data_IF_351069619968
#
_entry.id   IF_351069619968
#
_cell.length_a   1.000
_cell.length_b   1.000
_cell.length_c   1.000
_cell.angle_alpha   90.00
_cell.angle_beta   90.00
_cell.angle_gamma   90.00
#
_symmetry.space_group_name_H-M   'P 1'
#
loop_
_entity.id
_entity.type
_entity.pdbx_description
1 polymer ?
#
# COMPACT_ATOMS: atom_id res chain seq x y z
N UNK A 1 15.96 30.38 25.35
CA UNK A 1 14.90 30.70 24.46
C UNK A 1 15.34 29.20 23.97
N UNK A 2 14.92 27.77 24.61
CA UNK A 2 14.71 26.32 23.59
C UNK A 2 13.59 26.71 22.31
N UNK A 3 14.05 26.27 21.10
CA UNK A 3 13.23 26.54 19.80
C UNK A 3 11.94 25.96 20.26
N UNK A 4 10.46 26.16 20.72
CA UNK A 4 9.29 25.74 20.79
C UNK A 4 9.58 24.30 19.87
N UNK A 5 9.85 23.07 20.25
CA UNK A 5 9.38 21.64 19.74
C UNK A 5 7.80 21.70 19.36
N UNK A 6 7.70 22.48 17.31
CA UNK A 6 6.58 21.87 17.26
C UNK A 6 6.51 20.60 17.40
N UNK A 7 5.32 20.14 17.79
CA UNK A 7 4.44 19.29 18.20
C UNK A 7 4.03 18.06 16.71
N UNK A 8 5.15 17.81 15.96
CA UNK A 8 5.08 16.91 14.91
C UNK A 8 4.93 15.47 15.51
N UNK A 9 4.52 15.43 16.30
CA UNK A 9 5.18 13.87 16.69
C UNK A 9 3.46 13.10 17.72
N UNK A 10 2.32 13.94 18.42
CA UNK A 10 1.34 13.36 18.75
C UNK A 10 0.56 13.42 17.89
N UNK A 11 -0.35 13.15 17.33
CA UNK A 11 -1.91 12.46 17.15
C UNK A 11 -2.52 12.38 18.27
N UNK A 12 -3.45 13.02 18.86
CA UNK A 12 -4.32 13.08 20.41
C UNK A 12 -4.39 11.05 20.13
N UNK A 13 -3.83 10.14 20.53
CA UNK A 13 -4.71 8.80 21.17
C UNK A 13 -6.22 8.75 21.39
N UNK A 14 -6.04 10.32 22.23
CA UNK A 14 -7.55 10.70 22.62
C UNK A 14 -8.99 10.33 22.09
N UNK A 15 -8.61 11.67 20.84
CA UNK A 15 -9.15 11.28 19.85
C UNK A 15 -9.30 10.04 19.27
N UNK A 16 -8.11 9.41 18.71
CA UNK A 16 -8.90 8.24 18.12
C UNK A 16 -9.58 7.06 19.05
N UNK A 17 -9.13 7.36 20.46
CA UNK A 17 -10.28 6.35 21.45
C UNK A 17 -11.52 7.20 21.35
N UNK A 18 -12.04 7.71 21.08
CA UNK A 18 -13.25 8.45 21.09
C UNK A 18 -13.81 8.12 19.59
N UNK A 19 -12.55 8.14 18.32
CA UNK A 19 -13.64 7.60 17.72
C UNK A 19 -13.87 6.02 17.63
N UNK A 20 -13.26 5.32 18.23
CA UNK A 20 -13.38 4.05 18.94
C UNK A 20 -14.71 3.50 19.12
N UNK A 21 -15.37 4.45 19.93
CA UNK A 21 -16.74 4.47 20.35
C UNK A 21 -18.19 4.67 19.27
N UNK A 22 -17.15 6.39 18.77
CA UNK A 22 -18.44 6.85 18.10
C UNK A 22 -18.20 6.41 16.59
N UNK A 23 -17.43 5.78 16.05
CA UNK A 23 -17.09 5.55 14.38
C UNK A 23 -16.13 4.25 14.70
N UNK A 24 -16.90 3.02 14.84
CA UNK A 24 -16.01 2.07 15.34
C UNK A 24 -15.28 1.60 13.30
N UNK A 25 -16.65 1.09 12.79
CA UNK A 25 -16.43 1.15 11.19
C UNK A 25 -15.00 1.86 10.26
N UNK A 26 -14.85 3.30 11.16
CA UNK A 26 -13.83 4.06 10.24
C UNK A 26 -12.39 3.80 10.91
N UNK A 27 -12.20 3.70 11.96
CA UNK A 27 -11.51 3.05 12.51
C UNK A 27 -10.25 1.64 12.26
N UNK A 28 -11.92 0.60 12.09
CA UNK A 28 -11.75 -0.83 11.66
C UNK A 28 -11.15 -0.26 10.00
N UNK A 29 -11.41 0.42 9.20
CA UNK A 29 -10.87 0.30 8.13
C UNK A 29 -9.48 1.03 7.68
N UNK A 30 -9.34 2.01 8.94
CA UNK A 30 -8.09 2.32 8.41
C UNK A 30 -6.93 1.52 9.05
N UNK A 31 -7.23 0.97 10.51
CA UNK A 31 -6.40 -0.26 10.82
C UNK A 31 -6.20 -1.57 9.38
N UNK A 32 -7.54 -1.71 8.63
CA UNK A 32 -7.52 -2.91 8.25
C UNK A 32 -6.43 -2.53 6.99
N UNK A 33 -6.57 -1.08 6.82
CA UNK A 33 -6.15 -0.87 5.28
C UNK A 33 -4.29 -1.18 5.28
N UNK A 34 -3.73 -1.07 6.16
CA UNK A 34 -1.96 -1.38 5.91
C UNK A 34 -1.92 -2.87 5.84
N UNK A 35 -2.89 -3.96 5.49
CA UNK A 35 -2.55 -5.11 5.19
C UNK A 35 -3.44 -5.44 3.78
N UNK A 36 -3.68 -4.15 2.90
CA UNK A 36 -4.01 -3.91 1.76
C UNK A 36 -2.72 -4.39 0.96
N UNK A 37 -1.47 -3.90 1.16
CA UNK A 37 -0.28 -3.93 0.85
C UNK A 37 -0.02 -5.42 0.79
N UNK A 38 -0.34 -6.37 1.77
CA UNK A 38 0.01 -7.84 2.16
C UNK A 38 -0.69 -8.02 1.15
N UNK A 39 -2.03 -8.14 1.19
CA UNK A 39 -2.99 -9.02 0.25
C UNK A 39 -2.22 -8.68 -0.85
N UNK A 40 -1.93 -7.56 -1.86
CA UNK A 40 -1.48 -7.32 -2.70
C UNK A 40 -0.08 -8.13 -3.11
N UNK A 41 0.93 -8.36 -2.27
CA UNK A 41 1.73 -9.44 -2.13
C UNK A 41 1.66 -10.77 -2.55
N UNK A 42 0.74 -10.83 -1.35
CA UNK A 42 0.00 -12.48 -1.38
C UNK A 42 -0.46 -12.76 -3.18
N UNK A 43 -1.41 -12.03 -3.49
CA UNK A 43 -1.83 -12.42 -4.82
C UNK A 43 -0.85 -12.21 -5.87
N UNK A 44 0.16 -11.02 -5.66
CA UNK A 44 1.16 -10.91 -7.19
C UNK A 44 1.87 -12.31 -6.97
N UNK A 45 2.12 -13.03 -5.53
CA UNK A 45 3.16 -14.06 -5.19
C UNK A 45 2.34 -15.16 -5.90
N UNK A 46 1.17 -15.44 -5.75
CA UNK A 46 0.50 -16.56 -6.46
C UNK A 46 0.21 -16.50 -8.08
N UNK A 47 0.11 -15.36 -8.49
CA UNK A 47 -0.04 -14.97 -9.96
C UNK A 47 1.22 -15.45 -10.47
N UNK A 48 2.25 -15.08 -9.98
CA UNK A 48 3.93 -14.82 -10.55
C UNK A 48 4.02 -16.19 -11.57
N UNK A 49 3.77 -17.75 -11.32
CA UNK A 49 3.51 -18.42 -12.40
C UNK A 49 3.11 -18.29 -13.79
N UNK A 50 2.12 -17.80 -13.41
CA UNK A 50 1.01 -17.64 -14.58
C UNK A 50 1.22 -15.98 -15.19
N UNK A 51 1.91 -15.53 -14.44
CA UNK A 51 2.39 -13.85 -15.23
C UNK A 51 3.18 -13.92 -16.52
N UNK A 52 3.11 -13.12 -17.62
CA UNK A 52 4.16 -12.99 -18.37
C UNK A 52 5.21 -12.77 -18.28
N UNK A 53 6.84 -13.16 -19.01
CA UNK A 53 7.86 -13.01 -18.33
C UNK A 53 8.08 -11.08 -18.06
N UNK A 54 7.77 -10.55 -18.53
CA UNK A 54 7.68 -9.11 -18.28
C UNK A 54 7.03 -8.77 -16.83
N UNK A 55 6.64 -9.32 -16.21
CA UNK A 55 5.75 -9.07 -14.89
C UNK A 55 6.48 -10.17 -14.30
N UNK A 56 7.45 -10.87 -14.32
CA UNK A 56 8.50 -11.86 -13.35
C UNK A 56 9.85 -10.70 -12.70
N UNK A 57 10.12 -9.85 -13.00
CA UNK A 57 10.81 -9.08 -12.33
C UNK A 57 10.50 -7.32 -12.65
N UNK A 58 10.08 -6.85 -11.08
CA UNK A 58 9.92 -5.00 -11.69
C UNK A 58 11.42 -4.31 -11.95
N UNK A 59 11.08 -3.27 -12.12
CA UNK A 59 12.31 -2.23 -12.38
C UNK A 59 13.56 -2.07 -11.58
N UNK A 60 13.37 -2.50 -9.74
CA UNK A 60 14.10 -2.41 -9.03
C UNK A 60 14.63 -3.97 -8.77
N UNK A 61 13.48 -5.24 -8.84
CA UNK A 61 13.67 -6.18 -8.10
C UNK A 61 13.11 -7.40 -8.77
N UNK A 62 13.54 -8.67 -8.77
CA UNK A 62 12.63 -9.71 -8.78
C UNK A 62 11.32 -9.81 -8.02
N UNK A 63 10.36 -10.32 -8.75
CA UNK A 63 9.03 -10.18 -8.67
C UNK A 63 8.52 -10.77 -7.22
N UNK A 64 9.49 -11.85 -7.57
CA UNK A 64 9.22 -12.79 -5.58
C UNK A 64 9.82 -11.93 -4.22
N UNK A 65 10.90 -11.32 -4.79
CA UNK A 65 11.05 -10.33 -3.41
C UNK A 65 10.18 -8.56 -3.30
N UNK A 66 10.00 -8.39 -5.03
CA UNK A 66 8.40 -7.53 -4.70
C UNK A 66 7.26 -7.61 -4.05
N UNK A 67 7.09 -8.48 -3.93
CA UNK A 67 5.92 -9.64 -3.47
C UNK A 67 6.56 -9.41 -1.81
N UNK A 68 7.49 -10.54 -1.52
CA UNK A 68 7.43 -10.26 -0.03
C UNK A 68 7.56 -8.86 0.43
N UNK A 69 8.12 -7.73 -0.19
CA UNK A 69 8.46 -6.27 0.66
C UNK A 69 7.14 -6.17 0.44
N UNK A 70 5.87 -5.91 -0.25
CA UNK A 70 4.86 -5.58 -0.16
C UNK A 70 3.96 -6.78 1.35
N UNK A 71 4.20 -7.88 1.54
CA UNK A 71 3.93 -8.59 3.04
C UNK A 71 4.57 -7.73 3.66
N UNK A 72 5.69 -7.73 3.89
CA UNK A 72 5.99 -6.65 4.77
C UNK A 72 6.28 -5.66 4.97
N UNK A 73 5.48 -4.60 3.88
CA UNK A 73 5.24 -3.17 4.37
C UNK A 73 3.42 -3.35 4.70
N UNK A 74 2.56 -4.58 4.83
CA UNK A 74 1.51 -3.95 5.48
C UNK A 74 1.76 -4.16 7.21
N UNK A 75 2.62 -5.36 7.51
CA UNK A 75 2.93 -5.67 8.98
C UNK A 75 3.56 -4.36 9.43
N UNK A 76 4.92 -3.88 8.50
CA UNK A 76 5.26 -2.53 9.30
C UNK A 76 4.50 -1.15 8.91
N UNK A 77 3.22 -0.78 8.29
CA UNK A 77 2.75 0.09 8.42
C UNK A 77 2.02 -0.38 9.78
N UNK A 78 0.98 -1.39 9.91
CA UNK A 78 0.27 -1.66 10.85
C UNK A 78 0.97 -1.56 12.21
N UNK A 79 2.20 -1.76 12.80
CA UNK A 79 3.15 -1.80 13.63
C UNK A 79 3.48 -0.60 13.59
N UNK A 80 3.50 0.50 12.70
CA UNK A 80 3.68 2.26 13.09
C UNK A 80 2.42 2.44 13.51
N UNK A 81 1.61 2.21 12.67
CA UNK A 81 0.22 2.98 13.21
C UNK A 81 -0.10 2.25 14.52
N UNK A 82 0.01 1.31 15.07
CA UNK A 82 -0.53 0.62 15.95
C UNK A 82 0.52 1.27 17.08
N UNK A 83 2.16 1.57 17.10
CA UNK A 83 2.94 2.10 17.60
C UNK A 83 2.48 3.92 18.41
N UNK A 84 2.11 4.37 16.83
CA UNK A 84 1.68 6.20 17.10
C UNK A 84 0.14 5.92 17.18
N UNK A 85 -1.11 5.15 17.32
CA UNK A 85 -2.35 4.81 17.81
C UNK A 85 -2.27 4.28 19.09
N UNK A 86 -2.03 3.48 19.77
CA UNK A 86 -1.93 2.62 21.12
C UNK A 86 -0.93 2.60 21.93
N UNK A 87 0.10 3.63 21.78
CA UNK A 87 1.49 3.73 22.34
C UNK A 87 2.20 2.50 23.19
N UNK A 88 1.98 1.29 22.24
CA UNK A 88 2.44 0.41 22.98
C UNK A 88 3.68 0.36 22.74
N UNK A 89 4.65 -0.42 23.38
CA UNK A 89 6.21 -0.27 23.35
C UNK A 89 6.55 -1.69 22.54
N UNK A 90 7.51 -0.79 21.40
CA UNK A 90 7.96 -1.59 20.72
C UNK A 90 9.33 -2.15 20.65
N UNK A 91 9.63 -3.14 20.15
CA UNK A 91 11.13 -3.75 20.07
C UNK A 91 11.56 -2.87 19.55
N UNK A 92 13.16 -2.36 19.86
CA UNK A 92 13.75 -0.96 19.22
C UNK A 92 12.57 0.47 19.25
N UNK A 93 13.63 1.37 19.21
CA UNK A 93 13.19 2.79 19.24
C UNK A 93 12.07 3.26 17.97
N UNK A 94 10.78 3.74 18.59
CA UNK A 94 9.54 4.72 17.20
C UNK A 94 10.36 4.91 16.14
N UNK A 95 11.11 5.78 16.77
CA UNK A 95 12.17 6.17 14.88
C UNK A 95 12.71 5.27 14.25
N UNK A 96 13.01 4.10 14.76
CA UNK A 96 13.53 3.16 13.97
C UNK A 96 12.30 2.65 12.85
N UNK A 97 11.05 2.36 13.67
CA UNK A 97 10.14 1.74 12.46
C UNK A 97 9.52 2.84 11.87
N UNK A 98 9.24 4.02 11.69
CA UNK A 98 9.16 4.67 11.52
C UNK A 98 10.09 5.19 10.38
N UNK A 99 11.05 5.59 10.34
CA UNK A 99 12.54 5.07 9.14
C UNK A 99 11.89 4.03 8.02
N UNK A 100 12.10 2.55 8.78
CA UNK A 100 11.51 1.26 7.94
C UNK A 100 10.35 1.34 6.93
N UNK A 101 9.69 1.89 7.86
CA UNK A 101 8.24 1.56 7.32
C UNK A 101 8.19 2.62 6.36
N UNK A 102 9.02 4.05 6.37
CA UNK A 102 8.82 5.15 5.40
C UNK A 102 9.75 4.54 3.83
N UNK A 103 11.23 4.14 4.31
CA UNK A 103 12.32 3.81 3.37
C UNK A 103 11.47 2.95 2.45
N UNK A 104 10.81 1.66 3.19
CA UNK A 104 10.25 0.66 2.50
C UNK A 104 8.68 1.42 1.42
N UNK A 105 8.00 2.11 2.13
CA UNK A 105 6.93 2.97 1.36
C UNK A 105 7.23 3.31 -0.06
N UNK A 106 8.47 4.44 -0.02
CA UNK A 106 8.78 5.24 -0.61
C UNK A 106 9.46 4.10 -1.94
N UNK A 107 10.43 3.21 -1.37
CA UNK A 107 11.14 2.21 -2.50
C UNK A 107 9.99 1.57 -3.35
N UNK A 108 8.78 1.08 -2.68
CA UNK A 108 7.76 0.13 -3.48
C UNK A 108 6.89 0.96 -3.95
N UNK A 109 6.39 2.33 -3.82
CA UNK A 109 5.57 3.63 -4.42
C UNK A 109 6.47 3.73 -5.64
N UNK A 110 7.85 4.18 -5.77
CA UNK A 110 8.97 4.37 -6.80
C UNK A 110 8.86 3.07 -7.84
N UNK A 111 8.94 1.78 -7.43
CA UNK A 111 9.44 0.77 -8.08
C UNK A 111 7.69 0.12 -8.92
N UNK A 112 6.64 0.77 -8.05
CA UNK A 112 5.14 0.41 -9.05
C UNK A 112 4.47 1.52 -9.84
N UNK A 113 5.51 2.70 -9.42
CA UNK A 113 5.13 3.60 -10.61
C UNK A 113 6.06 3.67 -12.08
N UNK A 114 7.35 2.75 -11.64
CA UNK A 114 8.26 2.36 -12.79
C UNK A 114 7.83 1.32 -13.42
N UNK A 115 7.21 0.29 -12.74
CA UNK A 115 7.18 -1.53 -13.02
C UNK A 115 5.39 -0.45 -14.24
N UNK A 116 4.66 0.21 -13.50
CA UNK A 116 3.23 0.01 -14.22
C UNK A 116 3.66 0.82 -15.87
N UNK A 117 4.67 1.47 -15.89
CA UNK A 117 5.02 1.93 -17.09
C UNK A 117 5.50 0.90 -18.28
N UNK A 118 6.08 -0.03 -17.28
CA UNK A 118 7.01 -1.30 -18.11
C UNK A 118 5.62 -2.40 -18.55
N UNK A 119 4.68 -2.58 -17.68
CA UNK A 119 3.42 -3.36 -17.74
C UNK A 119 2.49 -2.89 -18.98
N UNK A 120 2.34 -1.54 -18.85
CA UNK A 120 1.43 -1.20 -19.65
C UNK A 120 2.16 -0.81 -21.15
N UNK A 121 3.16 -1.14 -21.12
CA UNK A 121 3.65 -1.03 -22.39
C UNK A 121 3.74 -2.68 -23.00
N UNK A 122 3.54 -3.87 -22.23
CA UNK A 122 4.04 -4.59 -22.66
C UNK A 122 3.08 -5.04 -23.58
N UNK A 123 2.98 -6.23 -24.41
CA UNK A 123 2.28 -6.59 -25.45
C UNK A 123 1.54 -8.05 -24.86
N UNK A 124 2.01 -8.68 -23.99
CA UNK A 124 2.12 -9.86 -23.40
C UNK A 124 0.49 -9.23 -21.81
N UNK A 125 0.39 -8.25 -21.62
CA UNK A 125 -0.48 -7.69 -20.71
C UNK A 125 -1.62 -7.37 -21.63
N UNK A 126 -2.33 -8.13 -20.64
CA UNK A 126 -4.04 -8.50 -21.28
C UNK A 126 -4.92 -6.89 -20.14
N UNK A 127 -4.46 -6.26 -19.36
CA UNK A 127 -4.85 -5.73 -18.46
C UNK A 127 -4.99 -4.25 -19.09
N UNK A 128 -6.30 -3.36 -19.14
CA UNK A 128 -6.53 -1.96 -19.74
C UNK A 128 -5.03 -1.49 -19.68
N UNK A 129 -4.26 -0.67 -20.50
CA UNK A 129 -3.40 0.16 -20.40
C UNK A 129 -3.80 1.97 -19.28
N UNK A 130 -4.84 2.04 -19.14
CA UNK A 130 -5.05 3.22 -18.50
C UNK A 130 -4.82 2.75 -16.94
N UNK A 131 -4.53 1.66 -16.29
CA UNK A 131 -4.12 1.10 -15.27
C UNK A 131 -2.89 2.02 -14.97
N UNK A 132 -2.00 2.16 -15.94
CA UNK A 132 -0.73 2.78 -15.56
C UNK A 132 -0.78 3.94 -14.83
N UNK A 133 -1.38 4.66 -15.90
CA UNK A 133 -1.38 6.33 -15.27
C UNK A 133 -2.68 6.33 -14.15
N UNK A 134 -3.24 5.49 -13.97
CA UNK A 134 -4.17 5.16 -12.65
C UNK A 134 -3.72 5.19 -10.93
N UNK A 135 -3.04 4.48 -11.90
CA UNK A 135 -1.57 3.67 -10.39
C UNK A 135 -0.94 4.84 -9.86
N UNK A 136 -0.31 5.61 -11.19
CA UNK A 136 0.56 6.57 -10.60
C UNK A 136 -0.70 8.07 -9.71
N UNK A 137 -1.33 8.68 -10.54
CA UNK A 137 -2.58 8.95 -10.05
C UNK A 137 -3.08 8.83 -8.62
N UNK A 138 -3.21 7.32 -7.82
CA UNK A 138 -3.76 7.24 -7.24
C UNK A 138 -2.88 7.68 -5.96
N UNK A 139 -1.04 8.02 -6.03
CA UNK A 139 -0.35 7.74 -4.79
C UNK A 139 -1.08 9.69 -4.52
N UNK A 140 -1.65 9.52 -5.37
CA UNK A 140 -2.19 11.59 -4.84
C UNK A 140 -3.23 11.38 -3.66
N UNK A 141 -3.79 10.15 -3.29
CA UNK A 141 -4.56 9.98 -2.48
C UNK A 141 -3.80 10.23 -1.17
N UNK A 142 -2.14 10.53 -1.14
CA UNK A 142 -1.40 10.15 -0.06
C UNK A 142 -1.51 11.85 0.43
N UNK A 143 -1.58 13.01 -0.20
CA UNK A 143 -1.63 14.44 -0.22
C UNK A 143 -3.08 14.48 1.02
N UNK A 144 -3.75 14.50 0.24
CA UNK A 144 -5.08 15.24 1.48
C UNK A 144 -5.10 14.15 2.84
N UNK A 145 -4.63 13.02 2.86
CA UNK A 145 -4.24 12.59 4.03
C UNK A 145 -3.01 13.08 4.66
N UNK A 146 -2.04 13.70 4.38
CA UNK A 146 -1.33 14.31 4.77
C UNK A 146 -1.69 15.68 5.15
N UNK A 147 -2.31 16.45 4.37
CA UNK A 147 -2.84 18.17 4.80
C UNK A 147 -3.99 17.61 5.98
N UNK A 148 -4.84 16.50 6.24
CA UNK A 148 -5.63 16.50 7.78
C UNK A 148 -5.15 15.57 8.43
N UNK A 149 -4.13 15.04 8.68
CA UNK A 149 -2.71 15.16 9.55
C UNK A 149 -2.29 15.91 10.21
N UNK A 150 -1.50 17.07 9.16
CA UNK A 150 -1.41 18.49 9.34
C UNK A 150 -1.91 19.37 9.78
N UNK A 151 -3.64 19.30 9.97
CA UNK A 151 -4.02 20.25 10.02
C UNK A 151 -5.00 19.20 11.71
N UNK A 152 -4.91 18.04 11.77
CA UNK A 152 -5.71 17.66 12.67
C UNK A 152 -6.83 17.34 13.15
N UNK A 153 -7.14 17.20 11.34
CA UNK A 153 -8.43 16.58 11.26
C UNK A 153 -8.84 15.04 10.81
N UNK A 154 -9.08 14.36 12.16
CA UNK A 154 -8.90 13.39 12.49
C UNK A 154 -9.91 12.30 11.29
N UNK A 155 -11.53 12.51 11.18
CA UNK A 155 -12.02 11.79 10.64
C UNK A 155 -11.51 11.89 9.43
N UNK A 156 -11.41 13.14 8.75
CA UNK A 156 -10.59 13.10 6.88
C UNK A 156 -9.25 12.10 6.85
N UNK A 157 -8.77 12.70 7.87
CA UNK A 157 -7.41 11.52 7.94
C UNK A 157 -7.59 10.16 7.72
N UNK A 158 -8.44 9.49 8.50
CA UNK A 158 -8.40 8.04 8.77
C UNK A 158 -9.18 7.78 6.81
N UNK A 159 -9.74 8.62 6.51
CA UNK A 159 -10.54 8.17 5.48
C UNK A 159 -9.84 8.64 4.16
N UNK A 160 -9.10 9.14 4.17
CA UNK A 160 -7.80 9.51 3.17
C UNK A 160 -6.91 8.66 2.94
N UNK A 161 -6.24 8.33 4.58
CA UNK A 161 -5.34 7.53 4.89
C UNK A 161 -5.45 6.18 4.14
N UNK A 162 -6.73 5.70 4.57
CA UNK A 162 -7.29 4.37 4.66
C UNK A 162 -7.11 4.40 2.66
N UNK A 163 -7.71 5.15 1.78
CA UNK A 163 -7.94 5.29 0.95
C UNK A 163 -6.49 5.48 0.14
N UNK A 164 -5.47 6.03 0.84
CA UNK A 164 -3.92 5.84 0.04
C UNK A 164 -3.63 4.31 0.13
N UNK A 165 -4.09 3.53 0.83
CA UNK A 165 -3.32 2.28 1.16
C UNK A 165 -4.13 1.21 -0.20
N UNK A 166 -5.49 1.47 0.22
CA UNK A 166 -6.48 0.79 -0.87
C UNK A 166 -6.24 0.72 -2.30
N UNK A 167 -6.73 1.99 -2.55
CA UNK A 167 -6.87 2.43 -4.04
C UNK A 167 -5.37 2.22 -4.79
N UNK A 168 -4.25 2.21 -4.77
CA UNK A 168 -3.52 2.08 -5.53
C UNK A 168 -3.25 0.05 -5.40
N UNK A 169 -3.50 -0.12 -4.41
CA UNK A 169 -3.36 -1.67 -4.22
C UNK A 169 -4.24 -2.16 -4.71
N UNK A 170 -5.62 -1.80 -4.95
CA UNK A 170 -7.13 -2.07 -5.91
C UNK A 170 -6.88 -2.08 -7.28
N UNK A 171 -6.00 -0.85 -8.08
CA UNK A 171 -5.55 -1.13 -9.27
C UNK A 171 -4.87 -2.40 -9.71
N UNK A 172 -3.50 -2.16 -8.61
CA UNK A 172 -2.61 -3.22 -8.93
C UNK A 172 -2.73 -4.65 -8.80
N UNK A 173 -3.90 -5.12 -8.16
CA UNK A 173 -4.78 -6.50 -7.70
C UNK A 173 -5.74 -6.89 -9.43
N UNK A 174 -6.09 -5.30 -10.01
CA UNK A 174 -6.70 -5.43 -11.04
C UNK A 174 -5.77 -5.86 -12.14
N UNK A 175 -4.95 -5.34 -12.20
CA UNK A 175 -3.95 -5.22 -13.12
C UNK A 175 -3.60 -6.88 -13.39
N UNK A 176 -2.95 -7.70 -12.13
CA UNK A 176 -2.34 -8.54 -12.12
C UNK A 176 -3.44 -9.48 -12.13
N UNK A 177 -4.64 -9.91 -11.93
CA UNK A 177 -5.52 -10.45 -11.94
C UNK A 177 -6.01 -10.40 -13.15
N UNK A 178 -6.10 -9.48 -14.39
CA UNK A 178 -6.85 -10.03 -15.50
C UNK A 178 -5.60 -9.93 -15.79
N UNK A 179 -4.23 -9.78 -16.34
CA UNK A 179 -3.22 -10.31 -16.92
C UNK A 179 -2.90 -11.69 -16.60
N UNK A 180 -3.21 -12.76 -15.49
CA UNK A 180 -2.69 -13.83 -14.75
C UNK A 180 -4.09 -14.59 -15.39
N UNK A 181 -4.83 -13.99 -16.13
CA UNK A 181 -6.16 -14.91 -16.24
C UNK A 181 -5.88 -14.97 -17.96
N UNK A 182 -5.21 -13.92 -18.35
CA UNK A 182 -4.88 -13.74 -20.25
C UNK A 182 -3.67 -14.58 -20.09
N UNK A 183 -2.70 -15.10 -19.21
CA UNK A 183 -1.88 -16.04 -19.22
C UNK A 183 -1.61 -17.55 -20.11
N UNK A 184 -0.63 -18.08 -20.58
CA UNK A 184 -0.48 -19.26 -21.65
C UNK A 184 -1.35 -20.20 -20.87
N UNK A 185 -1.76 -20.44 -19.97
CA UNK A 185 -2.51 -21.49 -18.90
C UNK A 185 -4.38 -21.07 -19.29
N UNK A 186 -4.69 -20.43 -19.65
CA UNK A 186 -5.86 -20.04 -19.93
C UNK A 186 -6.92 -20.73 -20.62
N UNK A 187 -6.01 -21.55 -21.39
CA UNK A 187 -6.66 -21.67 -22.73
C UNK A 187 -6.54 -23.11 -23.09
N UNK A 188 -6.51 -23.87 -22.12
CA UNK A 188 -6.10 -25.20 -21.57
C UNK A 188 -7.52 -26.19 -21.53
N UNK A 189 -8.58 -25.74 -21.19
CA UNK A 189 -10.08 -26.07 -20.74
C UNK A 189 -11.33 -26.29 -21.56
N UNK A 190 -10.98 -25.65 -22.76
CA UNK A 190 -12.27 -25.82 -23.81
C UNK A 190 -11.63 -26.76 -24.87
N UNK A 191 -10.86 -28.18 -24.74
CA UNK A 191 -10.65 -28.75 -25.95
C UNK A 191 -10.85 -30.18 -25.44
N UNK A 192 -11.84 -30.85 -24.82
CA UNK A 192 -11.95 -32.14 -24.15
C UNK A 192 -13.20 -32.81 -24.62
#
# INVERSE_FOLDING_TARGET
LEPSGMLLGAFPQAQLRKLEASRPRLVFAYRASCFAYSATGAVYAACLPRLPTAFRSTVLCGGGWFAAALLLQGGLSFMNDAVATLGRPVPFSRRLWQTLDRLLAWTLTANAAATARVWAASAESTAHPALAPAMVLSFLTFIPSRLCEVWGRMVPFLAWHSAWHYVPNAIALAWILQTAAGGPGAGGAEAE
#
